data_IF_705460534174
#
_entry.id   IF_705460534174
#
_cell.length_a   1.000
_cell.length_b   1.000
_cell.length_c   1.000
_cell.angle_alpha   90.00
_cell.angle_beta   90.00
_cell.angle_gamma   90.00
#
_symmetry.space_group_name_H-M   'P 1'
#
loop_
_entity.id
_entity.type
_entity.pdbx_description
1 polymer ?
#
# COMPACT_ATOMS: atom_id res chain seq x y z
N UNK A 1 35.44 38.13 -12.36
CA UNK A 1 35.19 37.36 -13.87
C UNK A 1 36.40 36.59 -13.94
N UNK A 2 35.96 35.28 -13.83
CA UNK A 2 36.87 34.29 -13.98
C UNK A 2 36.07 32.85 -14.14
N UNK A 3 35.24 32.84 -15.10
CA UNK A 3 34.59 31.36 -15.14
C UNK A 3 35.55 30.59 -16.10
N UNK A 4 35.01 29.21 -16.06
CA UNK A 4 35.51 28.72 -17.23
C UNK A 4 36.66 28.14 -17.82
N UNK A 5 38.11 28.41 -17.36
CA UNK A 5 38.83 28.65 -17.75
C UNK A 5 39.91 27.05 -17.55
N UNK A 6 39.72 26.78 -16.12
CA UNK A 6 40.31 25.50 -15.94
C UNK A 6 39.69 24.21 -15.67
N UNK A 7 39.30 23.71 -16.60
CA UNK A 7 38.50 22.52 -16.99
C UNK A 7 39.93 21.75 -16.64
N UNK A 8 39.84 20.25 -16.31
CA UNK A 8 40.95 19.61 -16.86
C UNK A 8 40.72 18.88 -18.22
N UNK A 9 41.95 19.25 -18.87
CA UNK A 9 41.77 18.93 -20.37
C UNK A 9 42.65 17.88 -20.91
N UNK A 10 41.77 16.62 -20.97
CA UNK A 10 41.93 14.90 -21.07
C UNK A 10 42.19 15.04 -22.37
N UNK A 11 42.79 16.02 -23.43
CA UNK A 11 43.40 15.74 -24.63
C UNK A 11 44.83 16.18 -24.71
N UNK A 12 45.35 16.71 -23.46
CA UNK A 12 46.60 17.07 -22.95
C UNK A 12 46.81 15.96 -21.83
N UNK A 13 46.46 15.01 -21.56
CA UNK A 13 47.07 13.62 -21.33
C UNK A 13 47.29 12.73 -22.00
N UNK A 14 48.74 12.02 -21.80
CA UNK A 14 49.61 11.20 -22.52
C UNK A 14 49.99 10.14 -21.70
N UNK A 15 49.90 8.50 -22.22
CA UNK A 15 50.54 7.55 -21.29
C UNK A 15 51.61 6.86 -22.03
N UNK A 16 52.25 6.62 -21.28
CA UNK A 16 53.83 6.18 -21.78
C UNK A 16 54.39 5.07 -21.03
N UNK A 17 55.16 3.64 -21.92
CA UNK A 17 55.31 2.83 -21.45
C UNK A 17 56.51 1.79 -22.27
N UNK A 18 57.46 1.90 -21.63
CA UNK A 18 59.07 1.76 -22.04
C UNK A 18 59.12 0.48 -22.77
N UNK A 19 58.19 -0.51 -23.19
CA UNK A 19 58.39 -1.45 -24.36
C UNK A 19 57.48 -1.89 -25.44
N UNK A 20 58.62 -0.74 -26.58
CA UNK A 20 58.71 -1.26 -28.00
C UNK A 20 59.41 -0.28 -28.39
N UNK A 21 60.25 -1.07 -29.66
CA UNK A 21 61.25 0.06 -30.37
C UNK A 21 60.89 1.09 -30.53
N UNK A 22 61.92 2.46 -30.78
CA UNK A 22 62.26 3.60 -31.07
C UNK A 22 60.89 4.81 -31.26
N UNK A 23 60.86 5.77 -30.62
CA UNK A 23 60.54 7.10 -30.69
C UNK A 23 58.81 7.04 -30.93
N UNK A 24 58.41 6.58 -30.33
CA UNK A 24 56.66 6.91 -29.92
C UNK A 24 56.51 7.54 -28.47
N UNK A 25 56.53 8.73 -28.63
CA UNK A 25 55.59 9.74 -27.65
C UNK A 25 54.57 9.92 -28.94
N UNK A 26 53.17 9.76 -28.08
CA UNK A 26 52.16 10.06 -29.14
C UNK A 26 50.92 8.98 -28.98
N UNK A 27 50.07 9.10 -27.82
CA UNK A 27 48.67 9.20 -28.88
C UNK A 27 47.93 9.99 -27.35
N UNK A 28 47.15 10.93 -28.11
CA UNK A 28 46.33 12.06 -26.87
C UNK A 28 45.63 11.18 -26.70
N UNK A 29 44.83 11.31 -25.40
CA UNK A 29 43.35 10.36 -25.21
C UNK A 29 42.22 11.36 -26.09
N UNK A 30 41.44 10.63 -26.84
CA UNK A 30 40.37 11.16 -27.37
C UNK A 30 39.31 11.49 -26.92
N UNK A 31 38.28 11.84 -27.27
CA UNK A 31 37.00 12.57 -27.05
C UNK A 31 36.53 11.00 -26.29
N UNK A 32 36.47 9.79 -26.81
CA UNK A 32 36.13 8.34 -26.36
C UNK A 32 36.94 7.97 -25.15
N UNK A 33 37.89 8.54 -24.92
CA UNK A 33 38.49 7.65 -24.31
C UNK A 33 38.64 8.75 -22.90
N UNK A 34 37.60 9.10 -22.21
CA UNK A 34 37.59 9.93 -21.30
C UNK A 34 36.02 10.25 -20.58
N UNK A 35 35.21 9.75 -19.98
CA UNK A 35 34.25 9.56 -19.63
C UNK A 35 34.05 10.55 -17.63
N UNK A 36 33.41 11.46 -18.26
CA UNK A 36 33.45 12.67 -16.72
C UNK A 36 32.14 11.79 -15.60
N UNK A 37 32.60 11.42 -14.68
CA UNK A 37 31.84 11.26 -13.61
C UNK A 37 31.45 11.84 -12.36
N UNK A 38 31.52 13.30 -12.85
CA UNK A 38 30.93 14.05 -11.40
C UNK A 38 31.93 14.97 -10.65
N UNK A 39 31.27 15.93 -10.15
CA UNK A 39 32.36 16.35 -8.57
C UNK A 39 32.20 15.12 -7.91
N UNK A 40 33.53 14.92 -6.91
CA UNK A 40 33.60 14.25 -6.02
C UNK A 40 32.96 14.86 -4.79
N UNK A 41 31.58 14.84 -4.70
CA UNK A 41 30.61 15.31 -3.88
C UNK A 41 30.64 14.66 -2.57
N UNK A 42 30.47 12.86 -3.02
CA UNK A 42 30.55 11.97 -1.95
C UNK A 42 31.47 11.04 -2.33
N UNK A 43 32.01 10.44 -0.91
CA UNK A 43 32.62 9.21 -0.90
C UNK A 43 34.43 9.36 -0.32
N UNK A 44 34.72 8.14 -0.66
CA UNK A 44 36.18 8.20 -0.03
C UNK A 44 37.51 9.23 -0.81
N UNK A 45 37.02 9.92 -1.85
CA UNK A 45 37.43 10.99 -2.72
C UNK A 45 37.15 12.66 -2.68
N UNK A 46 35.83 12.73 -1.85
CA UNK A 46 34.88 13.60 -1.64
C UNK A 46 35.81 15.41 -0.78
N UNK A 47 37.08 15.05 -0.49
CA UNK A 47 38.32 16.00 0.11
C UNK A 47 39.25 16.07 -0.85
N UNK A 48 39.58 15.20 -1.32
CA UNK A 48 40.43 14.70 -1.99
C UNK A 48 40.48 15.21 -3.62
N UNK A 49 39.95 15.37 -4.32
CA UNK A 49 39.61 15.69 -5.72
C UNK A 49 38.27 16.89 -6.30
N UNK A 50 38.29 17.55 -6.63
CA UNK A 50 37.38 18.22 -7.13
C UNK A 50 36.51 17.81 -8.23
N UNK A 51 36.93 16.72 -9.07
CA UNK A 51 36.66 16.35 -9.91
C UNK A 51 36.73 14.87 -9.98
N UNK A 52 36.22 13.85 -10.88
CA UNK A 52 36.21 12.35 -10.40
C UNK A 52 35.94 12.24 -12.40
N UNK A 53 36.69 11.36 -12.86
CA UNK A 53 36.10 11.12 -14.30
C UNK A 53 37.41 9.51 -14.73
N UNK A 54 36.76 8.77 -15.66
CA UNK A 54 37.35 7.46 -15.58
C UNK A 54 37.95 7.81 -17.02
N UNK A 55 39.29 7.17 -17.31
CA UNK A 55 39.63 6.84 -18.74
C UNK A 55 39.64 5.65 -19.18
N UNK A 56 39.82 5.62 -20.47
CA UNK A 56 39.61 4.52 -21.08
C UNK A 56 41.00 3.93 -21.74
N UNK A 57 41.57 3.17 -21.11
CA UNK A 57 43.43 2.95 -21.97
C UNK A 57 43.43 2.38 -23.32
N UNK A 58 44.39 2.84 -24.07
CA UNK A 58 44.40 2.27 -25.10
C UNK A 58 44.74 0.90 -25.24
N UNK A 59 44.52 -0.23 -26.15
CA UNK A 59 44.77 -1.52 -26.32
C UNK A 59 45.87 -1.78 -26.45
N UNK A 60 46.64 -0.70 -26.66
CA UNK A 60 48.12 -1.03 -26.75
C UNK A 60 48.92 -0.91 -25.65
N UNK A 61 48.30 -0.18 -24.38
CA UNK A 61 48.96 -0.17 -23.50
C UNK A 61 48.69 -1.86 -22.30
N UNK A 62 50.29 -2.00 -21.86
CA UNK A 62 50.22 -3.81 -21.44
C UNK A 62 49.70 -3.19 -19.65
N UNK A 63 48.73 -3.55 -19.32
CA UNK A 63 48.27 -3.06 -18.03
C UNK A 63 48.60 -3.57 -16.76
N UNK A 64 49.44 -4.69 -17.29
CA UNK A 64 50.42 -5.69 -16.69
C UNK A 64 51.79 -5.34 -16.34
N UNK A 65 52.24 -4.31 -16.88
CA UNK A 65 53.45 -3.36 -16.77
C UNK A 65 53.45 -2.43 -16.31
N UNK A 66 54.38 -1.62 -15.96
CA UNK A 66 54.45 -0.09 -15.34
C UNK A 66 54.15 0.65 -16.55
N UNK A 67 53.03 1.76 -16.11
CA UNK A 67 52.57 2.71 -17.42
C UNK A 67 53.43 4.23 -16.64
N UNK A 68 53.28 5.32 -17.50
CA UNK A 68 53.66 6.23 -16.37
C UNK A 68 52.52 7.26 -17.22
N UNK A 69 51.79 8.11 -16.67
CA UNK A 69 50.56 8.90 -17.07
C UNK A 69 51.29 10.31 -17.14
N UNK A 70 51.63 11.45 -18.00
CA UNK A 70 51.62 12.42 -18.36
C UNK A 70 51.09 13.15 -18.59
N UNK A 71 50.63 14.32 -17.82
CA UNK A 71 50.17 15.72 -18.50
C UNK A 71 50.98 16.87 -18.30
N UNK A 72 50.26 17.85 -19.74
CA UNK A 72 50.58 19.28 -19.91
C UNK A 72 49.56 19.92 -19.91
N UNK A 73 49.88 21.13 -18.55
CA UNK A 73 49.01 22.10 -18.84
C UNK A 73 49.61 23.22 -20.12
N UNK A 74 48.48 23.39 -20.98
CA UNK A 74 48.63 24.18 -21.94
C UNK A 74 49.23 25.77 -21.86
N UNK A 75 49.49 26.23 -21.15
CA UNK A 75 50.59 27.74 -20.18
C UNK A 75 51.83 26.89 -19.84
N UNK A 76 52.51 25.91 -19.78
CA UNK A 76 53.61 25.17 -19.03
C UNK A 76 54.16 24.45 -20.16
N UNK A 77 55.45 24.65 -19.80
CA UNK A 77 56.30 23.72 -20.72
C UNK A 77 56.87 22.50 -19.59
N UNK A 78 56.19 22.42 -18.59
CA UNK A 78 56.80 21.21 -17.43
C UNK A 78 55.61 20.65 -17.94
N UNK A 79 55.99 18.71 -17.18
CA UNK A 79 55.05 17.87 -18.02
C UNK A 79 54.78 17.29 -15.82
N UNK A 80 53.75 16.99 -15.78
CA UNK A 80 53.59 16.64 -14.49
C UNK A 80 53.33 14.91 -15.00
N UNK A 81 54.34 14.22 -14.55
CA UNK A 81 54.18 12.53 -14.50
C UNK A 81 53.96 12.23 -13.33
N UNK A 82 52.96 11.05 -13.53
CA UNK A 82 52.86 9.60 -12.66
C UNK A 82 52.75 8.46 -12.98
N UNK A 83 53.83 7.84 -12.28
CA UNK A 83 54.39 6.67 -12.71
C UNK A 83 53.07 5.67 -12.06
N UNK A 84 52.16 4.51 -13.04
CA UNK A 84 51.48 3.39 -12.20
C UNK A 84 51.74 2.34 -12.32
N UNK A 85 51.61 1.74 -11.28
CA UNK A 85 51.85 -0.17 -11.54
C UNK A 85 50.19 -0.54 -10.89
N UNK A 86 49.73 -1.50 -11.64
CA UNK A 86 48.24 -1.91 -11.26
C UNK A 86 48.90 -3.29 -10.50
N UNK A 87 47.86 -3.41 -9.48
CA UNK A 87 48.28 -4.22 -8.46
C UNK A 87 47.38 -4.73 -7.54
N UNK A 88 47.09 -6.24 -7.15
CA UNK A 88 46.12 -7.00 -6.54
C UNK A 88 44.62 -6.97 -7.49
N UNK A 89 43.60 -5.91 -6.71
CA UNK A 89 42.05 -6.67 -7.35
C UNK A 89 41.99 -5.74 -8.54
N UNK A 90 43.33 -4.59 -8.93
CA UNK A 90 42.69 -3.74 -9.71
C UNK A 90 43.60 -4.18 -11.29
N UNK A 91 44.14 -5.40 -11.05
CA UNK A 91 45.01 -5.76 -11.76
C UNK A 91 44.57 -7.21 -12.51
N UNK A 92 43.59 -8.01 -11.36
CA UNK A 92 43.02 -9.24 -11.35
C UNK A 92 41.37 -8.78 -12.53
N UNK A 93 40.93 -7.77 -11.69
CA UNK A 93 39.90 -7.12 -13.05
C UNK A 93 40.11 -6.68 -14.05
N UNK A 94 41.30 -5.93 -14.31
CA UNK A 94 41.76 -5.49 -15.37
C UNK A 94 42.14 -6.57 -16.67
N UNK A 95 43.03 -7.96 -16.14
CA UNK A 95 43.22 -8.93 -16.32
C UNK A 95 41.67 -9.80 -16.88
N UNK A 96 40.21 -9.92 -16.32
CA UNK A 96 39.66 -10.22 -16.89
C UNK A 96 39.20 -11.47 -15.42
N UNK A 97 40.05 -11.48 -14.96
CA UNK A 97 40.25 -13.31 -13.64
C UNK A 97 38.73 -12.57 -12.86
N UNK A 98 38.28 -13.77 -12.65
CA UNK A 98 36.62 -13.80 -11.86
C UNK A 98 37.30 -13.97 -10.25
N UNK A 99 37.46 -12.43 -9.66
CA UNK A 99 37.80 -11.81 -8.13
C UNK A 99 36.97 -12.46 -7.67
N UNK A 100 35.34 -13.43 -7.42
CA UNK A 100 34.57 -14.40 -6.53
C UNK A 100 34.59 -15.59 -7.64
N UNK A 101 34.69 -16.56 -6.79
CA UNK A 101 34.30 -18.45 -7.07
C UNK A 101 32.97 -17.76 -7.00
N UNK A 102 31.95 -18.77 -8.20
CA UNK A 102 30.61 -19.01 -8.36
C UNK A 102 29.66 -19.03 -6.82
N UNK A 103 30.81 -20.19 -6.07
CA UNK A 103 30.29 -20.87 -5.09
C UNK A 103 30.31 -19.59 -3.97
N UNK A 104 30.69 -18.61 -3.96
CA UNK A 104 31.02 -17.16 -2.90
C UNK A 104 30.10 -16.49 -3.47
N UNK A 105 30.09 -16.22 -5.13
CA UNK A 105 28.73 -15.27 -5.33
C UNK A 105 27.20 -15.82 -5.16
N UNK A 106 27.23 -17.46 -5.01
CA UNK A 106 25.79 -17.76 -4.43
C UNK A 106 25.52 -17.79 -3.56
N UNK A 107 26.82 -17.85 -2.66
CA UNK A 107 26.51 -17.51 -0.98
C UNK A 107 26.25 -15.89 -0.37
N UNK A 108 27.10 -15.33 -1.05
CA UNK A 108 26.70 -13.57 -1.24
C UNK A 108 24.93 -13.86 -1.40
N UNK A 109 24.67 -13.82 -2.55
CA UNK A 109 23.41 -13.65 -3.34
C UNK A 109 22.30 -14.75 -2.56
N UNK A 110 22.66 -16.16 -1.63
CA UNK A 110 21.85 -16.40 -0.89
C UNK A 110 21.75 -15.68 0.64
N UNK A 111 22.86 -14.94 1.26
CA UNK A 111 22.77 -14.19 2.35
C UNK A 111 21.84 -13.10 1.78
N UNK A 112 22.45 -11.94 0.76
CA UNK A 112 21.80 -11.01 0.35
C UNK A 112 20.15 -11.52 0.01
N UNK A 113 20.10 -12.36 -0.40
CA UNK A 113 18.38 -12.86 -0.49
C UNK A 113 17.64 -13.56 0.47
N UNK A 114 18.63 -13.64 2.10
CA UNK A 114 17.86 -14.38 3.03
C UNK A 114 16.47 -12.97 3.37
N UNK A 115 15.23 -13.77 3.70
CA UNK A 115 14.49 -13.09 4.03
C UNK A 115 14.47 -12.10 5.25
N UNK A 116 15.38 -12.30 5.66
CA UNK A 116 15.88 -11.10 7.40
C UNK A 116 16.11 -9.71 6.82
N UNK A 117 17.66 -10.43 5.65
CA UNK A 117 18.40 -9.41 5.10
C UNK A 117 17.20 -8.41 4.33
N UNK A 118 16.53 -9.05 3.61
CA UNK A 118 15.32 -8.28 2.66
C UNK A 118 14.55 -7.58 3.37
N UNK A 119 14.02 -7.96 4.66
CA UNK A 119 13.22 -7.13 5.78
C UNK A 119 13.95 -6.32 6.44
N UNK A 120 15.22 -6.02 6.45
CA UNK A 120 15.94 -4.74 7.26
C UNK A 120 16.89 -3.68 5.85
N UNK A 121 16.99 -4.38 4.96
CA UNK A 121 18.25 -3.67 4.41
C UNK A 121 17.30 -3.23 3.06
N UNK A 122 16.36 -3.97 2.31
CA UNK A 122 15.61 -3.21 1.37
C UNK A 122 14.04 -4.31 1.41
N UNK A 123 13.33 -3.19 2.55
CA UNK A 123 12.13 -4.17 2.75
C UNK A 123 11.34 -4.12 1.48
N UNK A 124 10.83 -5.26 0.96
CA UNK A 124 9.25 -4.70 0.15
C UNK A 124 8.67 -3.44 -0.01
N UNK A 125 8.59 -2.95 1.29
CA UNK A 125 7.28 -2.01 1.04
C UNK A 125 8.22 -0.84 0.79
N UNK A 126 9.90 -0.53 1.02
CA UNK A 126 10.23 0.76 0.59
C UNK A 126 10.49 1.43 1.59
N UNK A 127 10.42 2.98 1.42
CA UNK A 127 10.91 4.22 2.52
C UNK A 127 9.43 4.44 2.60
N UNK A 128 8.99 4.27 3.87
CA UNK A 128 8.13 4.96 4.49
C UNK A 128 7.76 5.98 5.70
N UNK A 129 7.29 7.01 5.51
CA UNK A 129 6.87 8.17 7.01
C UNK A 129 6.45 7.40 7.97
N UNK A 130 7.04 6.98 8.85
CA UNK A 130 7.29 6.57 10.71
C UNK A 130 5.68 7.18 11.15
N UNK A 131 5.54 8.21 10.70
CA UNK A 131 4.10 9.09 11.43
C UNK A 131 3.13 7.87 10.87
N UNK A 132 2.83 7.83 9.79
CA UNK A 132 1.42 7.50 8.97
C UNK A 132 1.69 6.16 9.48
N UNK A 133 2.74 5.32 9.56
CA UNK A 133 2.73 3.80 10.49
C UNK A 133 2.37 3.88 11.83
N UNK A 134 2.42 5.07 12.49
CA UNK A 134 2.34 5.10 13.61
C UNK A 134 0.83 5.37 13.76
N UNK A 135 0.54 6.02 12.83
CA UNK A 135 -1.25 6.68 13.39
C UNK A 135 -2.28 5.76 13.03
N UNK A 136 -2.10 4.83 11.30
CA UNK A 136 -1.76 3.68 11.50
C UNK A 136 -2.33 2.45 12.73
N UNK A 137 -1.10 2.55 12.97
CA UNK A 137 -1.05 1.31 14.45
C UNK A 137 -2.38 1.93 15.45
N UNK A 138 -2.07 3.39 15.59
CA UNK A 138 -3.04 3.79 16.93
C UNK A 138 -4.41 3.45 16.55
N UNK A 139 -4.78 3.76 15.26
CA UNK A 139 -6.16 3.41 14.74
C UNK A 139 -6.69 2.18 14.86
N UNK A 140 -5.81 1.58 13.96
CA UNK A 140 -5.95 -0.11 14.07
C UNK A 140 -6.28 -0.59 16.10
N UNK A 141 -5.37 -0.57 16.59
CA UNK A 141 -5.20 -0.58 18.08
C UNK A 141 -6.67 -0.27 18.48
N UNK A 142 -7.21 1.18 18.61
CA UNK A 142 -8.02 1.85 19.32
C UNK A 142 -9.57 0.93 18.48
N UNK A 143 -9.31 0.76 17.01
CA UNK A 143 -10.59 -0.17 16.41
C UNK A 143 -10.94 -1.74 17.15
N UNK A 144 -9.45 -2.02 17.38
CA UNK A 144 -9.65 -3.52 17.63
C UNK A 144 -9.84 -3.24 19.51
N UNK A 145 -9.66 -2.28 20.21
CA UNK A 145 -10.28 -2.09 21.64
C UNK A 145 -11.31 -1.68 21.89
N UNK A 146 -11.88 -1.06 20.85
CA UNK A 146 -13.49 -0.81 20.89
C UNK A 146 -14.23 -1.64 20.00
N UNK A 147 -13.95 -2.63 19.51
CA UNK A 147 -14.51 -4.16 18.90
C UNK A 147 -14.30 -5.26 20.24
N UNK A 148 -13.36 -5.30 20.81
CA UNK A 148 -12.70 -6.19 21.71
C UNK A 148 -13.73 -5.66 23.29
N UNK A 149 -13.45 -4.72 23.61
CA UNK A 149 -14.38 -4.03 25.41
C UNK A 149 -16.10 -3.86 24.97
N UNK A 150 -15.90 -3.91 23.12
CA UNK A 150 -17.90 -4.21 23.18
C UNK A 150 -18.64 -2.59 23.39
N UNK A 151 -17.68 -1.75 23.64
CA UNK A 151 -18.23 -0.03 23.89
C UNK A 151 -18.34 0.90 23.00
N UNK A 152 -19.65 0.97 23.20
CA UNK A 152 -20.46 2.15 22.25
C UNK A 152 -19.61 3.52 22.17
N UNK A 153 -19.13 3.76 23.08
CA UNK A 153 -18.45 5.28 23.16
C UNK A 153 -16.72 5.39 22.30
N UNK A 154 -16.00 3.92 22.73
CA UNK A 154 -14.73 3.65 21.91
C UNK A 154 -15.20 3.89 20.49
N UNK A 155 -16.49 2.90 19.84
CA UNK A 155 -16.71 3.19 18.87
C UNK A 155 -17.16 4.43 18.04
N UNK A 156 -17.32 4.94 18.70
CA UNK A 156 -17.76 6.45 18.07
C UNK A 156 -16.68 7.11 18.13
N UNK A 157 -15.51 6.63 19.31
CA UNK A 157 -14.43 7.62 18.77
C UNK A 157 -13.60 7.28 17.55
N UNK A 158 -13.55 6.19 17.67
CA UNK A 158 -12.96 5.57 16.65
C UNK A 158 -13.39 5.88 15.04
N UNK A 159 -14.69 6.02 14.73
CA UNK A 159 -15.45 5.96 14.10
C UNK A 159 -15.06 7.44 13.43
N UNK A 160 -15.18 8.47 14.45
CA UNK A 160 -14.22 9.78 14.37
C UNK A 160 -13.12 9.90 13.84
N UNK A 161 -12.46 9.44 14.51
CA UNK A 161 -10.81 9.62 14.20
C UNK A 161 -10.26 8.45 12.67
N UNK A 162 -11.35 7.79 11.88
CA UNK A 162 -11.31 6.94 10.96
C UNK A 162 -12.00 8.43 9.67
N UNK A 163 -13.12 9.11 10.29
CA UNK A 163 -13.76 9.63 9.35
C UNK A 163 -12.64 10.89 8.98
N UNK A 164 -11.77 11.40 10.04
CA UNK A 164 -10.88 12.64 10.05
C UNK A 164 -9.95 12.27 9.40
N UNK A 165 -9.09 11.26 9.73
CA UNK A 165 -7.71 10.81 9.48
C UNK A 165 -7.69 9.96 8.29
N UNK A 166 -7.93 9.09 8.07
CA UNK A 166 -8.09 8.09 6.94
C UNK A 166 -9.19 8.39 5.87
N UNK A 167 -10.34 9.15 6.38
CA UNK A 167 -10.98 9.72 5.23
C UNK A 167 -10.42 11.00 4.87
N UNK A 168 -10.17 12.12 5.29
CA UNK A 168 -9.85 13.37 5.06
C UNK A 168 -8.58 13.75 5.03
N UNK A 169 -7.44 13.78 5.66
CA UNK A 169 -6.24 13.67 5.60
C UNK A 169 -5.33 12.64 5.13
N UNK A 170 -5.94 11.72 5.27
CA UNK A 170 -4.28 10.53 4.71
C UNK A 170 -4.94 10.03 3.08
N UNK A 171 -6.26 9.28 3.32
CA UNK A 171 -6.56 8.76 1.96
C UNK A 171 -6.73 7.41 2.10
N UNK A 172 -5.62 7.12 2.98
CA UNK A 172 -5.04 5.33 2.86
C UNK A 172 -6.06 4.45 3.32
N UNK A 173 -7.33 3.92 2.85
CA UNK A 173 -7.56 2.92 3.35
C UNK A 173 -8.33 2.34 2.15
N UNK A 174 -8.44 0.87 2.98
CA UNK A 174 -8.70 -0.15 1.54
C UNK A 174 -10.35 0.15 0.94
N UNK A 175 -9.90 0.40 -0.55
CA UNK A 175 -10.89 0.43 -1.47
C UNK A 175 -10.92 -0.21 -2.59
N UNK A 176 -12.37 -0.27 -3.28
CA UNK A 176 -11.93 -1.21 -4.61
C UNK A 176 -10.96 -1.26 -5.45
N UNK A 177 -10.78 -0.25 -5.53
CA UNK A 177 -9.21 0.10 -6.32
C UNK A 177 -8.35 -0.69 -5.92
N UNK A 178 -7.65 -1.32 -4.69
CA UNK A 178 -6.99 -2.14 -4.17
C UNK A 178 -7.06 -3.66 -4.81
N UNK A 179 -8.68 -3.80 -4.87
CA UNK A 179 -8.87 -5.34 -5.26
C UNK A 179 -8.43 -5.16 -6.89
N UNK A 180 -9.03 -4.12 -7.78
CA UNK A 180 -8.92 -4.08 -9.08
C UNK A 180 -7.32 -4.15 -9.32
N UNK A 181 -6.06 -3.32 -8.71
CA UNK A 181 -4.67 -3.01 -8.56
C UNK A 181 -4.32 -4.41 -8.22
N UNK A 182 -4.34 -5.17 -7.46
CA UNK A 182 -4.00 -6.49 -6.72
C UNK A 182 -4.14 -7.73 -8.26
N UNK A 183 -5.66 -7.31 -8.63
CA UNK A 183 -5.74 -8.28 -10.17
C UNK A 183 -4.56 -8.15 -10.73
N UNK A 184 -4.48 -6.69 -11.08
CA UNK A 184 -3.86 -6.29 -12.60
C UNK A 184 -2.49 -6.40 -12.29
N UNK A 185 -1.93 -6.33 -11.03
CA UNK A 185 -0.44 -6.04 -10.74
C UNK A 185 0.20 -7.19 -9.73
N UNK A 186 -1.04 -8.00 -9.19
CA UNK A 186 -0.50 -8.92 -8.66
C UNK A 186 0.00 -8.93 -7.36
N UNK A 187 -0.46 -9.46 -6.09
CA UNK A 187 -0.38 -9.76 -4.76
C UNK A 187 0.57 -8.80 -4.23
N UNK A 188 1.66 -8.74 -4.80
CA UNK A 188 3.20 -7.69 -3.92
C UNK A 188 2.63 -6.16 -4.64
N UNK A 189 1.64 -6.35 -5.04
CA UNK A 189 0.90 -4.60 -4.96
C UNK A 189 0.74 -4.32 -3.13
N UNK A 190 0.55 -5.18 -2.61
CA UNK A 190 -0.25 -4.75 -1.45
C UNK A 190 1.04 -4.28 -0.04
N UNK A 191 2.28 -5.25 -1.22
CA UNK A 191 3.21 -5.00 -0.13
C UNK A 191 4.63 -3.79 -0.80
N UNK A 192 3.44 -2.77 -1.73
CA UNK A 192 4.38 -1.42 -1.76
C UNK A 192 4.18 -0.49 -1.29
N UNK A 193 3.91 -0.25 -0.05
CA UNK A 193 3.89 0.48 1.37
C UNK A 193 3.82 -0.32 2.31
N UNK A 194 4.23 0.14 3.80
CA UNK A 194 3.92 -0.46 4.97
C UNK A 194 3.00 -0.49 5.62
N UNK A 195 2.18 0.88 5.41
CA UNK A 195 0.92 1.13 5.85
C UNK A 195 -0.25 0.32 5.09
N UNK A 196 0.05 0.33 3.98
CA UNK A 196 -1.11 -0.60 3.22
C UNK A 196 -1.09 -2.15 3.53
N UNK A 197 0.43 -2.47 3.62
CA UNK A 197 0.58 -3.46 3.58
C UNK A 197 -0.14 -3.90 5.32
N UNK A 198 0.10 -3.25 5.94
CA UNK A 198 -0.25 -3.42 7.51
C UNK A 198 -1.51 -3.18 7.52
N UNK A 199 -2.62 -2.64 6.74
CA UNK A 199 -3.78 -2.31 6.70
C UNK A 199 -4.59 -3.33 5.84
N UNK A 200 -4.41 -4.33 4.91
CA UNK A 200 -4.51 -5.24 4.03
C UNK A 200 -4.73 -6.30 5.02
N UNK A 201 -3.23 -6.55 5.91
CA UNK A 201 -2.89 -7.74 6.36
C UNK A 201 -4.04 -8.00 7.86
N UNK A 202 -4.12 -6.78 8.35
CA UNK A 202 -5.06 -6.55 9.37
C UNK A 202 -6.76 -6.38 8.82
N UNK A 203 -7.27 -6.23 7.61
CA UNK A 203 -8.46 -6.35 7.39
C UNK A 203 -8.46 -7.60 7.10
N UNK A 204 -7.51 -8.44 6.14
CA UNK A 204 -7.94 -10.02 6.10
C UNK A 204 -8.20 -11.03 6.99
N UNK A 205 -6.60 -10.57 8.13
CA UNK A 205 -6.45 -11.37 9.15
C UNK A 205 -8.15 -11.01 10.01
N UNK A 206 -8.30 -10.22 10.79
CA UNK A 206 -9.68 -9.95 11.18
C UNK A 206 -10.88 -10.41 10.68
N UNK A 207 -10.93 -10.16 8.90
CA UNK A 207 -12.36 -10.88 8.10
C UNK A 207 -12.13 -12.47 8.40
N UNK A 208 -11.06 -12.37 8.37
CA UNK A 208 -10.68 -13.90 8.43
C UNK A 208 -11.63 -14.92 9.64
N UNK A 209 -10.91 -14.21 10.81
CA UNK A 209 -11.23 -14.59 12.19
C UNK A 209 -12.44 -14.46 12.81
N UNK A 210 -13.19 -13.29 12.44
CA UNK A 210 -14.18 -12.78 13.62
C UNK A 210 -15.32 -12.37 12.14
N UNK A 211 -15.15 -12.22 10.76
CA UNK A 211 -15.78 -11.52 9.66
C UNK A 211 -16.03 -9.96 9.43
N UNK A 212 -15.80 -9.53 9.00
CA UNK A 212 -16.00 -8.11 8.48
C UNK A 212 -15.97 -6.99 9.41
N UNK A 213 -15.24 -6.67 10.58
CA UNK A 213 -15.46 -5.91 11.15
C UNK A 213 -14.20 -4.47 10.67
N UNK A 214 -13.45 -4.53 9.50
CA UNK A 214 -13.41 -3.18 8.99
C UNK A 214 -14.40 -2.37 8.39
N UNK A 215 -15.78 -2.92 8.32
CA UNK A 215 -16.95 -2.52 7.41
C UNK A 215 -17.22 -1.61 8.43
N UNK A 216 -17.40 -2.05 9.83
CA UNK A 216 -17.95 -1.32 10.99
C UNK A 216 -16.91 -0.31 11.77
N UNK A 217 -16.03 -0.89 11.90
CA UNK A 217 -14.69 0.02 12.77
C UNK A 217 -13.58 0.54 11.78
N UNK A 218 -13.10 0.32 11.02
CA UNK A 218 -12.60 1.08 10.13
C UNK A 218 -12.53 1.63 8.38
N UNK A 219 -13.60 1.46 7.86
CA UNK A 219 -14.54 2.24 7.02
C UNK A 219 -14.68 3.35 7.32
N UNK A 220 -14.44 4.64 6.24
CA UNK A 220 -14.33 6.29 6.75
C UNK A 220 -16.06 5.91 6.23
N UNK A 221 -16.01 4.85 5.45
CA UNK A 221 -17.77 5.30 3.98
C UNK A 221 -18.72 4.73 5.05
N UNK A 222 -18.14 3.78 5.69
CA UNK A 222 -19.32 3.41 6.47
C UNK A 222 -19.57 3.48 7.89
N UNK A 223 -18.50 4.71 8.30
CA UNK A 223 -18.65 5.39 9.52
C UNK A 223 -19.57 6.71 9.58
N UNK A 224 -19.08 7.12 7.69
CA UNK A 224 -20.39 8.10 6.90
C UNK A 224 -21.51 7.69 7.41
N UNK A 225 -21.82 6.40 7.31
CA UNK A 225 -23.37 6.09 7.01
C UNK A 225 -24.05 5.99 8.16
N UNK A 226 -23.05 5.61 9.06
CA UNK A 226 -23.36 5.38 10.66
C UNK A 226 -23.64 7.12 11.31
N UNK A 227 -23.28 7.74 10.90
CA UNK A 227 -23.53 9.56 11.33
C UNK A 227 -24.72 9.60 10.77
N UNK A 228 -24.60 9.72 9.28
CA UNK A 228 -26.10 10.02 9.28
C UNK A 228 -27.01 9.26 9.53
N UNK A 229 -26.54 8.16 9.62
CA UNK A 229 -28.12 6.98 10.68
C UNK A 229 -28.32 7.85 12.26
N UNK A 230 -27.40 8.19 12.55
CA UNK A 230 -27.39 8.65 14.01
C UNK A 230 -27.73 10.08 14.58
N UNK A 231 -27.17 11.19 13.38
CA UNK A 231 -27.83 12.58 13.34
C UNK A 231 -28.66 12.92 12.47
N UNK A 232 -28.72 12.00 11.75
CA UNK A 232 -30.47 12.36 10.48
C UNK A 232 -31.61 12.01 10.89
N UNK A 233 -32.86 12.35 10.12
CA UNK A 233 -34.07 13.02 10.75
C UNK A 233 -34.75 11.10 10.94
N UNK A 234 -35.31 10.97 12.03
CA UNK A 234 -35.62 9.05 12.74
C UNK A 234 -36.77 9.49 11.83
N UNK A 235 -37.84 10.65 11.47
CA UNK A 235 -38.80 10.02 10.91
C UNK A 235 -38.91 9.46 9.66
N UNK A 236 -37.46 9.96 8.97
CA UNK A 236 -37.36 9.71 7.43
C UNK A 236 -36.77 7.70 7.19
N UNK A 237 -36.82 7.73 8.03
CA UNK A 237 -35.85 6.24 8.06
C UNK A 237 -37.09 4.99 7.97
N UNK A 238 -37.00 4.23 7.02
CA UNK A 238 -38.01 3.19 6.29
C UNK A 238 -37.28 1.78 6.72
N UNK A 239 -37.45 0.73 7.38
CA UNK A 239 -37.93 -0.44 7.17
C UNK A 239 -38.04 -1.30 5.67
N UNK A 240 -36.96 -2.01 4.78
CA UNK A 240 -37.01 -2.17 4.24
C UNK A 240 -37.66 -4.23 4.24
N UNK A 241 -38.75 -3.99 3.61
CA UNK A 241 -38.94 -5.91 3.97
C UNK A 241 -37.96 -6.81 3.09
N UNK A 242 -38.27 -7.83 3.81
CA UNK A 242 -37.26 -8.89 3.93
C UNK A 242 -37.39 -9.45 2.62
N UNK A 243 -37.94 -9.70 1.82
CA UNK A 243 -38.17 -10.07 0.36
C UNK A 243 -37.64 -9.13 0.09
N UNK A 244 -37.50 -7.81 -0.19
CA UNK A 244 -36.93 -6.90 -1.54
C UNK A 244 -35.41 -6.93 -1.01
N UNK A 245 -35.16 -7.03 0.57
CA UNK A 245 -33.80 -6.83 0.77
C UNK A 245 -33.15 -8.73 0.46
N UNK A 246 -33.56 -9.54 0.23
CA UNK A 246 -33.05 -10.81 -0.50
C UNK A 246 -32.44 -10.66 -1.46
N UNK A 247 -33.35 -9.92 -2.05
CA UNK A 247 -33.15 -9.67 -3.94
C UNK A 247 -32.48 -8.86 -3.94
N UNK A 248 -32.32 -7.41 -3.14
CA UNK A 248 -31.34 -5.88 -3.50
C UNK A 248 -29.97 -6.66 -3.41
N UNK A 249 -29.69 -7.90 -2.09
CA UNK A 249 -28.28 -7.89 -1.80
C UNK A 249 -27.42 -8.20 -3.11
N UNK A 250 -28.14 -9.12 -4.00
CA UNK A 250 -26.82 -9.95 -4.85
C UNK A 250 -26.67 -8.44 -5.95
N UNK A 251 -27.20 -7.62 -6.39
CA UNK A 251 -26.47 -6.05 -6.77
C UNK A 251 -25.27 -5.38 -6.38
N UNK A 252 -24.60 -5.71 -5.27
CA UNK A 252 -23.30 -5.59 -4.77
C UNK A 252 -22.12 -6.98 -5.54
N UNK A 253 -23.05 -8.00 -5.42
CA UNK A 253 -21.95 -9.14 -6.08
C UNK A 253 -22.33 -8.99 -7.48
N UNK A 254 -23.35 -8.35 -8.01
CA UNK A 254 -23.24 -8.70 -9.42
C UNK A 254 -22.58 -7.46 -10.03
N UNK A 255 -22.39 -6.10 -9.18
CA UNK A 255 -21.28 -5.06 -9.27
C UNK A 255 -19.30 -5.78 -9.05
N UNK A 256 -19.70 -6.71 -7.83
CA UNK A 256 -18.13 -6.97 -8.06
C UNK A 256 -17.77 -8.03 -8.88
N UNK A 257 -18.40 -8.68 -9.58
CA UNK A 257 -18.39 -9.41 -10.64
C UNK A 257 -17.95 -9.09 -11.86
N UNK A 258 -18.56 -7.91 -11.79
CA UNK A 258 -18.55 -6.87 -13.65
C UNK A 258 -16.76 -6.23 -13.11
N UNK A 259 -16.73 -5.93 -11.65
CA UNK A 259 -15.33 -5.02 -11.49
C UNK A 259 -14.38 -5.91 -11.73
N UNK A 260 -14.10 -7.51 -11.09
CA UNK A 260 -13.57 -8.23 -11.18
C UNK A 260 -13.27 -8.82 -12.74
N UNK A 261 -14.67 -8.89 -13.15
CA UNK A 261 -14.62 -9.43 -14.72
C UNK A 261 -13.49 -8.33 -15.86
N UNK A 262 -13.87 -7.06 -15.65
CA UNK A 262 -13.52 -6.01 -16.64
C UNK A 262 -12.24 -5.51 -15.81
N UNK A 263 -11.70 -5.91 -14.96
CA UNK A 263 -9.81 -5.79 -14.07
C UNK A 263 -9.31 -7.26 -14.91
N UNK A 264 -9.97 -8.26 -14.90
CA UNK A 264 -9.41 -9.46 -15.81
C UNK A 264 -9.23 -9.43 -17.10
N UNK A 265 -10.08 -9.31 -17.74
CA UNK A 265 -10.25 -9.44 -19.48
C UNK A 265 -10.39 -7.87 -20.26
N UNK A 266 -10.47 -6.84 -19.23
CA UNK A 266 -10.26 -5.20 -20.28
C UNK A 266 -9.27 -4.63 -19.42
N UNK A 267 -8.37 -4.80 -19.04
CA UNK A 267 -7.39 -3.61 -17.87
C UNK A 267 -7.40 -2.09 -18.00
N UNK A 268 -7.35 -2.08 -19.26
CA UNK A 268 -7.58 -0.46 -19.59
C UNK A 268 -8.67 -0.04 -19.44
N UNK A 269 -9.96 -0.62 -19.23
CA UNK A 269 -11.27 -0.46 -19.01
C UNK A 269 -11.15 -0.21 -17.33
N UNK A 270 -11.65 1.56 -16.24
CA UNK A 270 -11.64 0.67 -15.10
C UNK A 270 -13.34 1.13 -14.34
N UNK A 271 -14.26 0.81 -14.51
CA UNK A 271 -15.23 1.48 -14.37
C UNK A 271 -15.84 0.86 -12.38
N UNK A 272 -14.39 0.52 -11.49
CA UNK A 272 -14.90 1.12 -10.46
C UNK A 272 -15.29 2.34 -9.25
N UNK A 273 -14.48 3.36 -10.32
CA UNK A 273 -15.10 4.67 -9.96
C UNK A 273 -16.43 5.09 -9.82
N UNK A 274 -17.27 4.21 -10.63
CA UNK A 274 -18.73 4.76 -10.72
C UNK A 274 -19.53 4.36 -9.55
N UNK A 275 -18.84 2.97 -9.14
CA UNK A 275 -19.38 2.21 -8.17
C UNK A 275 -18.76 1.91 -6.87
N UNK A 276 -18.05 3.34 -6.45
CA UNK A 276 -17.27 3.70 -5.36
C UNK A 276 -17.24 5.38 -5.19
N UNK A 277 -18.18 5.74 -4.40
CA UNK A 277 -18.10 7.14 -4.24
C UNK A 277 -16.85 7.89 -3.11
N UNK A 278 -16.01 6.93 -2.95
CA UNK A 278 -15.04 7.41 -1.66
C UNK A 278 -14.40 8.52 -2.42
N UNK A 279 -13.58 8.71 -3.40
CA UNK A 279 -12.55 9.41 -3.76
C UNK A 279 -13.63 10.57 -4.00
N UNK A 280 -14.73 11.16 -4.70
CA UNK A 280 -15.52 12.27 -4.63
C UNK A 280 -15.73 12.58 -3.54
N UNK A 281 -15.92 11.88 -2.53
CA UNK A 281 -16.66 12.35 -1.11
C UNK A 281 -15.41 13.20 -0.66
N UNK A 282 -14.35 12.19 -0.17
CA UNK A 282 -12.79 12.60 0.49
C UNK A 282 -11.42 13.38 0.00
N UNK A 283 -12.15 13.04 -1.64
CA UNK A 283 -10.64 13.85 -1.84
C UNK A 283 -11.24 15.16 -2.54
N UNK A 284 -12.50 15.44 -2.53
CA UNK A 284 -13.51 15.93 -3.48
C UNK A 284 -12.99 16.01 -4.95
N UNK A 285 -13.11 15.41 -4.95
CA UNK A 285 -12.56 14.89 -7.09
C UNK A 285 -13.45 14.02 -7.70
N UNK A 286 -14.18 14.58 -8.34
CA UNK A 286 -15.29 13.92 -9.44
C UNK A 286 -15.74 14.76 -10.44
N UNK A 287 -16.13 13.68 -11.39
CA UNK A 287 -17.03 14.52 -12.35
C UNK A 287 -18.39 14.86 -12.17
N UNK A 288 -19.41 15.92 -12.71
CA UNK A 288 -20.49 15.89 -12.16
C UNK A 288 -21.43 14.53 -12.19
N UNK A 289 -21.47 13.73 -12.68
CA UNK A 289 -21.83 12.26 -12.65
C UNK A 289 -21.25 11.60 -11.36
N UNK A 290 -20.24 11.64 -10.93
CA UNK A 290 -19.70 11.22 -9.73
C UNK A 290 -20.10 11.57 -8.32
N UNK A 291 -20.57 13.02 -8.83
CA UNK A 291 -20.80 13.73 -7.88
C UNK A 291 -22.59 13.47 -7.41
N UNK A 292 -23.47 13.18 -8.50
CA UNK A 292 -24.87 12.97 -8.42
C UNK A 292 -24.89 11.52 -8.12
N UNK A 293 -24.08 10.27 -8.47
CA UNK A 293 -24.37 9.49 -7.77
C UNK A 293 -23.93 9.34 -6.30
N UNK A 294 -23.24 10.15 -5.56
CA UNK A 294 -22.83 10.37 -4.42
C UNK A 294 -23.91 11.06 -3.24
N UNK A 295 -24.03 12.06 -4.23
CA UNK A 295 -25.76 12.30 -3.39
C UNK A 295 -26.59 11.55 -3.32
N UNK A 296 -27.00 10.39 -5.07
CA UNK A 296 -27.86 10.15 -4.53
C UNK A 296 -27.92 8.80 -3.64
N UNK A 297 -26.53 8.54 -3.35
CA UNK A 297 -25.95 7.45 -2.39
C UNK A 297 -26.41 7.48 -0.84
N UNK A 298 -26.13 9.22 -0.41
CA UNK A 298 -26.27 9.62 1.01
C UNK A 298 -27.49 10.37 0.73
N UNK A 299 -28.45 10.24 0.16
CA UNK A 299 -29.92 10.66 0.12
C UNK A 299 -30.63 9.29 0.88
N UNK A 300 -30.02 8.28 -0.22
CA UNK A 300 -30.39 6.91 0.27
C UNK A 300 -29.92 6.25 1.67
N UNK A 301 -29.05 6.46 1.94
CA UNK A 301 -28.62 6.61 3.78
C UNK A 301 -29.10 7.25 4.86
N UNK A 302 -30.08 8.18 4.23
CA UNK A 302 -31.05 8.76 5.48
C UNK A 302 -32.17 8.13 5.00
N UNK A 303 -33.05 7.21 4.45
CA UNK A 303 -33.83 6.64 4.33
C UNK A 303 -33.52 5.09 4.69
N UNK A 304 -33.05 4.43 4.27
CA UNK A 304 -32.19 3.16 4.82
C UNK A 304 -30.92 3.60 5.02
N UNK A 305 -30.46 2.72 6.43
CA UNK A 305 -29.57 2.39 7.21
C UNK A 305 -28.51 1.75 6.38
N UNK A 306 -27.33 1.64 6.43
CA UNK A 306 -26.11 1.63 5.39
C UNK A 306 -26.52 1.16 4.05
N UNK A 307 -27.49 1.97 3.16
CA UNK A 307 -27.91 1.20 2.41
C UNK A 307 -26.96 1.12 1.34
N UNK A 308 -25.53 2.01 0.87
CA UNK A 308 -24.46 1.40 -0.07
C UNK A 308 -23.74 0.05 0.55
N UNK A 309 -23.46 -0.07 2.12
CA UNK A 309 -22.83 -1.41 2.33
C UNK A 309 -23.64 -2.26 2.12
N UNK A 310 -24.88 -2.47 2.04
CA UNK A 310 -26.19 -3.09 1.74
C UNK A 310 -26.47 -3.75 0.67
N UNK A 311 -26.16 -2.65 -0.17
CA UNK A 311 -26.72 -2.67 -1.89
C UNK A 311 -25.91 -2.60 -2.90
N UNK A 312 -24.60 -1.41 -3.00
CA UNK A 312 -24.13 -1.44 -3.99
C UNK A 312 -22.32 -1.56 -3.40
N UNK A 313 -21.96 -1.73 -2.05
CA UNK A 313 -20.48 -1.81 -1.83
C UNK A 313 -19.48 -3.07 -2.11
N UNK A 314 -19.07 -2.75 -3.43
CA UNK A 314 -17.98 -4.17 -3.80
C UNK A 314 -17.05 -4.88 -2.89
N UNK A 315 -16.37 -3.68 -2.45
CA UNK A 315 -15.33 -4.47 -1.35
C UNK A 315 -16.56 -5.03 0.03
N UNK A 316 -17.42 -4.76 0.29
CA UNK A 316 -18.05 -5.30 1.01
C UNK A 316 -19.09 -6.27 0.83
N UNK A 317 -18.98 -6.81 -0.23
CA UNK A 317 -19.71 -8.06 -1.15
C UNK A 317 -18.14 -8.80 -0.86
N UNK A 318 -16.73 -8.33 -1.58
CA UNK A 318 -16.05 -9.05 -1.65
C UNK A 318 -15.32 -9.73 -0.51
N UNK A 319 -15.13 -8.79 1.09
CA UNK A 319 -14.85 -9.40 2.37
C UNK A 319 -16.38 -10.43 2.67
N UNK A 320 -17.39 -10.02 2.47
CA UNK A 320 -18.43 -11.09 2.76
C UNK A 320 -18.46 -12.58 1.92
N UNK A 321 -18.34 -12.44 0.93
CA UNK A 321 -17.53 -14.18 0.65
C UNK A 321 -16.50 -14.49 1.55
N UNK A 322 -15.29 -14.02 1.63
CA UNK A 322 -14.26 -13.97 2.77
C UNK A 322 -14.82 -14.47 4.19
N UNK A 323 -15.80 -14.02 4.78
CA UNK A 323 -16.01 -14.00 5.77
C UNK A 323 -17.07 -15.22 6.20
N UNK A 324 -17.38 -15.43 5.05
CA UNK A 324 -17.90 -17.46 5.59
C UNK A 324 -17.51 -18.60 5.68
N UNK A 325 -15.71 -18.29 5.91
CA UNK A 325 -14.70 -19.15 6.62
C UNK A 325 -14.68 -18.93 8.09
N UNK A 326 -15.04 -17.75 8.85
CA UNK A 326 -15.26 -17.18 9.71
C UNK A 326 -15.46 -18.16 11.14
N UNK A 327 -15.03 -18.89 11.45
CA UNK A 327 -15.36 -19.73 13.04
C UNK A 327 -15.73 -18.68 13.85
N UNK A 328 -15.35 -17.43 14.25
CA UNK A 328 -15.73 -17.08 15.46
C UNK A 328 -16.87 -16.31 15.10
N UNK A 329 -18.20 -16.58 15.17
CA UNK A 329 -19.23 -16.38 14.40
C UNK A 329 -19.55 -15.92 16.23
N UNK A 330 -21.27 -14.80 15.89
CA UNK A 330 -21.52 -14.21 17.06
C UNK A 330 -22.61 -15.57 17.56
N UNK A 331 -22.45 -15.65 18.98
CA UNK A 331 -23.33 -16.32 19.99
C UNK A 331 -24.81 -15.81 19.98
N UNK A 332 -25.74 -16.85 20.03
CA UNK A 332 -27.24 -16.13 20.34
C UNK A 332 -27.50 -17.07 21.51
N UNK A 333 -28.25 -16.75 22.22
CA UNK A 333 -29.20 -17.36 23.53
C UNK A 333 -30.73 -17.72 23.11
N UNK A 334 -30.92 -19.10 24.14
CA UNK A 334 -32.10 -19.52 23.26
C UNK A 334 -33.66 -18.93 23.22
N UNK A 335 -33.39 -17.58 24.05
CA UNK A 335 -34.61 -16.40 23.69
C UNK A 335 -34.42 -15.66 23.00
N UNK A 336 -33.60 -16.24 21.71
CA UNK A 336 -33.95 -15.15 20.52
C UNK A 336 -34.89 -15.71 19.15
N UNK A 337 -35.40 -17.20 19.62
CA UNK A 337 -36.63 -17.88 18.83
C UNK A 337 -37.73 -17.01 18.87
N UNK A 338 -38.05 -16.16 20.05
CA UNK A 338 -39.14 -14.97 19.82
C UNK A 338 -38.50 -13.61 20.05
N UNK A 339 -37.71 -13.25 20.48
CA UNK A 339 -36.96 -11.85 20.70
C UNK A 339 -36.72 -11.69 19.13
N UNK A 340 -37.24 -10.74 18.79
CA UNK A 340 -36.71 -9.61 17.26
C UNK A 340 -36.12 -8.27 17.85
N UNK A 341 -35.18 -8.23 18.86
CA UNK A 341 -34.79 -6.96 19.20
C UNK A 341 -33.13 -6.53 18.79
N UNK A 342 -32.87 -7.64 18.41
CA UNK A 342 -31.34 -7.67 17.70
C UNK A 342 -32.07 -7.19 16.29
N UNK A 343 -32.82 -7.92 15.55
CA UNK A 343 -33.22 -7.75 14.27
C UNK A 343 -33.98 -6.31 13.93
N UNK A 344 -34.39 -6.11 14.23
CA UNK A 344 -34.88 -4.56 14.51
C UNK A 344 -33.94 -3.88 14.67
N UNK A 345 -33.11 -4.15 15.46
CA UNK A 345 -31.49 -3.00 15.45
C UNK A 345 -30.85 -3.28 14.84
N UNK A 346 -30.63 -4.01 13.96
CA UNK A 346 -29.34 -4.88 12.66
C UNK A 346 -29.57 -3.52 12.17
N UNK A 347 -28.33 -2.47 11.18
CA UNK A 347 -28.15 -1.60 10.60
C UNK A 347 -28.41 -2.15 8.99
N UNK A 348 -27.44 -3.32 8.80
CA UNK A 348 -27.51 -4.20 7.45
C UNK A 348 -28.84 -5.23 7.36
N UNK A 349 -30.04 -5.63 8.02
CA UNK A 349 -31.10 -6.32 7.48
C UNK A 349 -30.45 -7.90 8.24
N UNK A 350 -29.38 -7.85 8.40
CA UNK A 350 -28.61 -9.24 8.71
C UNK A 350 -28.84 -10.59 9.50
N UNK A 351 -29.69 -10.18 10.33
CA UNK A 351 -30.58 -10.71 11.36
C UNK A 351 -31.82 -11.49 11.01
N UNK A 352 -32.42 -12.37 10.68
CA UNK A 352 -33.70 -13.26 10.81
C UNK A 352 -33.86 -14.09 12.00
N UNK A 353 -34.77 -13.48 13.54
CA UNK A 353 -34.97 -14.52 14.49
C UNK A 353 -33.79 -14.56 14.96
N UNK A 354 -33.48 -16.04 15.20
CA UNK A 354 -32.38 -16.72 15.99
C UNK A 354 -31.28 -17.05 14.73
N UNK A 355 -31.34 -16.75 13.55
CA UNK A 355 -30.36 -17.06 12.17
C UNK A 355 -29.79 -15.23 12.15
N UNK A 356 -28.30 -15.07 11.61
CA UNK A 356 -27.72 -14.67 11.37
C UNK A 356 -27.08 -14.58 9.79
N UNK A 357 -27.31 -14.05 8.67
CA UNK A 357 -26.76 -14.40 7.80
C UNK A 357 -25.20 -13.81 7.90
N UNK A 358 -24.19 -14.39 8.00
CA UNK A 358 -22.84 -13.52 8.11
C UNK A 358 -22.08 -12.90 6.59
N UNK A 359 -22.87 -13.66 5.72
CA UNK A 359 -22.29 -12.65 4.32
C UNK A 359 -23.12 -11.28 4.49
N UNK A 360 -24.25 -11.42 5.24
CA UNK A 360 -24.33 -9.38 5.51
C UNK A 360 -24.23 -8.75 6.78
N UNK A 361 -23.80 -9.42 7.88
CA UNK A 361 -23.24 -9.51 8.49
C UNK A 361 -21.89 -7.74 8.59
N UNK A 362 -22.02 -7.00 8.81
CA UNK A 362 -20.64 -5.97 8.77
C UNK A 362 -20.03 -5.85 10.43
N UNK A 363 -20.37 -6.96 11.18
CA UNK A 363 -19.70 -6.86 13.12
C UNK A 363 -19.97 -5.55 13.88
N UNK A 364 -20.71 -4.75 13.49
CA UNK A 364 -20.58 -3.56 14.50
C UNK A 364 -21.10 -3.73 15.82
N UNK A 365 -21.61 -5.21 15.83
CA UNK A 365 -21.68 -6.11 17.31
C UNK A 365 -22.89 -4.77 18.47
N UNK A 366 -23.56 -4.49 17.74
CA UNK A 366 -24.92 -3.36 18.50
C UNK A 366 -25.76 -4.37 18.95
N UNK A 367 -25.74 -5.68 18.30
CA UNK A 367 -26.71 -7.00 18.73
C UNK A 367 -25.87 -7.19 20.17
N UNK A 368 -24.35 -7.59 19.95
CA UNK A 368 -23.96 -8.25 21.51
C UNK A 368 -24.11 -7.03 22.32
N UNK A 369 -23.46 -6.07 22.23
CA UNK A 369 -23.93 -5.02 23.09
C UNK A 369 -25.14 -4.70 23.68
N UNK A 370 -26.41 -5.06 22.88
CA UNK A 370 -27.76 -5.16 23.26
C UNK A 370 -28.03 -6.13 24.29
N UNK A 371 -27.52 -7.17 23.82
CA UNK A 371 -27.78 -8.58 24.65
C UNK A 371 -26.85 -8.40 25.97
N UNK A 372 -25.39 -8.29 26.16
CA UNK A 372 -24.54 -8.11 26.94
C UNK A 372 -25.28 -6.83 28.20
N UNK A 373 -25.63 -5.77 27.72
CA UNK A 373 -26.65 -4.70 28.11
C UNK A 373 -28.01 -4.95 28.94
N UNK A 374 -28.83 -6.29 28.36
CA UNK A 374 -30.10 -6.22 28.47
C UNK A 374 -30.80 -5.57 28.06
N UNK A 375 -30.58 -4.58 27.33
CA UNK A 375 -31.47 -3.24 26.80
C UNK A 375 -32.15 -3.47 25.77
N UNK A 376 -33.61 -3.48 25.83
CA UNK A 376 -34.88 -3.61 24.55
C UNK A 376 -35.90 -3.92 24.86
N UNK A 377 -36.62 -2.99 24.92
CA UNK A 377 -38.25 -4.03 24.83
C UNK A 377 -39.10 -4.85 24.39
N UNK A 378 -38.87 -6.08 24.47
CA UNK A 378 -39.75 -6.94 23.77
C UNK A 378 -40.85 -6.29 23.77
N UNK A 379 -42.11 -6.37 22.14
CA UNK A 379 -42.66 -5.60 22.24
C UNK A 379 -44.34 -7.01 22.53
N UNK A 380 -43.72 -8.04 22.51
CA UNK A 380 -44.65 -9.60 22.34
C UNK A 380 -45.66 -10.18 24.15
N UNK A 381 -46.35 -9.67 24.22
CA UNK A 381 -47.20 -10.14 25.96
C UNK A 381 -46.61 -11.43 26.32
N UNK A 382 -45.64 -11.24 27.32
CA UNK A 382 -44.98 -12.81 28.02
C UNK A 382 -45.61 -13.73 28.09
N UNK A 383 -47.37 -13.53 27.88
CA UNK A 383 -48.36 -14.78 28.01
C UNK A 383 -47.72 -15.85 26.69
N UNK A 384 -47.60 -14.99 25.87
CA UNK A 384 -47.08 -15.39 23.88
C UNK A 384 -45.42 -16.23 24.38
N UNK A 385 -44.81 -15.67 25.37
CA UNK A 385 -43.54 -16.97 25.32
C UNK A 385 -43.90 -17.64 26.22
N UNK A 386 -44.59 -17.73 27.50
CA UNK A 386 -44.90 -18.95 28.16
C UNK A 386 -45.33 -19.77 27.36
N UNK A 387 -46.32 -19.64 26.49
CA UNK A 387 -46.90 -20.59 25.65
C UNK A 387 -46.53 -21.43 24.80
N UNK A 388 -45.38 -20.51 24.35
CA UNK A 388 -44.60 -21.42 23.28
C UNK A 388 -43.33 -22.13 23.44
#
# INVERSE_FOLDING_TARGET
GGGAADRFQYYQLQVVQENSDALNWFRRFTTDSYVPMGAAETGLLAEQAALVGAIVLPQTVDVTQPFTLAYRHLNTTERFTIDIQLTGLALQLAQGEDVLSAAEIESILRAENSWLNQLIQDPSWGVTPWSDVAALLLILASAMTAFLRKSEQLRWITLTITVAYLGFFDGGFISVSHIVNTIKLGPAFLASGLPLLLFAAFTIVTTLLWGRIFCSSLCPFGAVQDFITRFGPKLWRRQVSQSVHDKAIYIKYLILVLIIGTAALAPQVSIFQYFEPFGTLFFVNGTLILWVILIAILAACFIVPRFYCRYACPLGAALGVVSLVSPLRIKRVPQCDVCIVCERACPTGAIRGEKIDFKECVRCDICEIKLIEQKGSCRHSMEHIIAS
#
